data_IF_803923000239
#
_entry.id   IF_803923000239
#
_cell.length_a   1.000
_cell.length_b   1.000
_cell.length_c   1.000
_cell.angle_alpha   90.00
_cell.angle_beta   90.00
_cell.angle_gamma   90.00
#
_symmetry.space_group_name_H-M   'P 1'
#
loop_
_entity.id
_entity.type
_entity.pdbx_description
1 polymer ?
#
# COMPACT_ATOMS: atom_id res chain seq x y z
N UNK A 1 40.69 0.22 39.62
CA UNK A 1 41.86 1.45 39.10
C UNK A 1 43.00 1.48 38.76
N UNK A 2 42.55 2.10 37.64
CA UNK A 2 43.85 2.94 36.48
C UNK A 2 42.71 3.88 36.09
N UNK A 3 43.36 4.58 35.81
CA UNK A 3 42.67 6.37 35.62
C UNK A 3 43.02 6.55 34.27
N UNK A 4 42.94 7.19 33.46
CA UNK A 4 42.40 7.97 31.99
C UNK A 4 43.68 8.50 31.55
N UNK A 5 44.14 8.33 30.29
CA UNK A 5 45.15 9.25 29.53
C UNK A 5 44.46 10.18 28.67
N UNK A 6 44.79 11.36 28.82
CA UNK A 6 44.66 12.83 28.25
C UNK A 6 45.57 12.64 26.88
N UNK A 7 45.52 12.47 25.89
CA UNK A 7 46.54 13.34 24.59
C UNK A 7 45.68 14.45 23.98
N UNK A 8 46.81 15.57 24.03
CA UNK A 8 46.94 17.21 23.72
C UNK A 8 46.96 17.04 22.06
N UNK A 9 46.30 18.32 22.07
CA UNK A 9 45.89 18.80 20.92
C UNK A 9 46.89 19.76 20.47
N UNK A 10 47.72 19.67 19.46
CA UNK A 10 49.25 20.30 18.48
C UNK A 10 47.79 21.82 17.25
N UNK A 11 48.37 22.83 17.86
CA UNK A 11 47.60 23.52 17.44
C UNK A 11 49.28 24.05 15.85
N UNK A 12 49.15 24.19 14.75
CA UNK A 12 50.18 24.66 13.83
C UNK A 12 48.89 25.95 13.00
N UNK A 13 50.00 27.28 13.69
CA UNK A 13 49.72 28.67 12.54
C UNK A 13 50.12 28.27 11.09
N UNK A 14 50.09 28.96 10.31
CA UNK A 14 50.50 29.53 9.18
C UNK A 14 50.02 30.70 8.91
N UNK A 15 51.33 31.43 8.92
CA UNK A 15 50.78 32.68 8.47
C UNK A 15 50.15 33.66 6.89
N UNK A 16 50.31 34.65 6.81
CA UNK A 16 49.70 35.11 5.35
C UNK A 16 50.68 35.65 4.98
N UNK A 17 50.20 35.59 3.76
CA UNK A 17 50.85 36.35 2.80
C UNK A 17 49.72 37.29 1.80
N UNK A 18 49.59 39.12 1.58
CA UNK A 18 49.08 39.91 0.66
C UNK A 18 49.63 39.60 -0.53
N UNK A 19 48.53 39.23 -1.45
CA UNK A 19 48.80 39.27 -3.15
C UNK A 19 47.61 40.29 -3.45
N UNK A 20 48.58 41.66 -4.11
CA UNK A 20 47.03 42.51 -4.52
C UNK A 20 46.88 42.19 -6.23
N UNK A 21 45.13 41.90 -6.08
CA UNK A 21 44.73 41.73 -7.25
C UNK A 21 43.79 42.57 -7.71
N UNK A 22 43.92 43.23 -8.95
CA UNK A 22 42.97 44.35 -10.08
C UNK A 22 41.58 43.77 -9.90
N UNK A 23 40.82 44.97 -9.35
CA UNK A 23 39.23 44.81 -9.89
C UNK A 23 38.67 45.25 -10.83
N UNK A 24 37.86 43.62 -11.31
CA UNK A 24 37.08 43.63 -12.62
C UNK A 24 35.65 43.74 -12.10
N UNK A 25 35.09 44.34 -11.77
CA UNK A 25 33.82 43.91 -11.95
C UNK A 25 32.86 43.33 -12.85
N UNK A 26 32.10 42.48 -12.21
CA UNK A 26 31.12 41.85 -12.70
C UNK A 26 30.33 42.23 -13.06
N UNK A 27 30.09 41.91 -14.47
CA UNK A 27 28.48 42.22 -14.90
C UNK A 27 27.50 41.32 -14.21
N UNK A 28 26.28 42.27 -13.75
CA UNK A 28 25.20 41.54 -13.15
C UNK A 28 24.39 40.79 -13.81
N UNK A 29 24.20 39.60 -13.72
CA UNK A 29 23.25 38.81 -14.72
C UNK A 29 21.99 38.64 -13.71
N UNK A 30 21.61 39.11 -14.38
CA UNK A 30 19.89 39.33 -14.16
C UNK A 30 19.55 37.63 -13.65
N UNK A 31 18.86 37.20 -12.52
CA UNK A 31 18.14 36.28 -12.44
C UNK A 31 17.08 36.49 -13.12
N UNK A 32 17.18 34.66 -14.20
CA UNK A 32 16.04 34.65 -14.69
C UNK A 32 15.20 33.32 -13.59
N UNK A 33 14.12 33.63 -13.48
CA UNK A 33 13.13 33.52 -12.64
C UNK A 33 13.04 31.94 -13.71
N UNK A 34 12.76 30.65 -13.14
CA UNK A 34 12.38 29.58 -13.85
C UNK A 34 10.77 29.56 -13.46
N UNK A 35 10.44 29.74 -14.74
CA UNK A 35 8.56 29.73 -14.98
C UNK A 35 8.61 28.22 -14.87
N UNK A 36 7.61 28.31 -13.80
CA UNK A 36 6.95 26.81 -13.41
C UNK A 36 6.63 26.57 -14.87
N UNK A 37 7.29 25.02 -15.11
CA UNK A 37 6.57 24.21 -16.31
C UNK A 37 5.31 23.81 -16.06
N UNK A 38 3.70 24.05 -16.29
CA UNK A 38 2.86 23.51 -16.09
C UNK A 38 3.17 22.02 -16.17
N UNK A 39 2.87 21.46 -15.26
CA UNK A 39 2.90 19.91 -15.22
C UNK A 39 1.81 19.60 -16.22
N UNK A 40 2.20 18.93 -17.08
CA UNK A 40 1.28 18.33 -18.16
C UNK A 40 1.17 17.13 -17.18
N UNK A 41 0.20 17.44 -17.33
CA UNK A 41 -0.81 16.26 -16.84
C UNK A 41 -1.29 14.90 -17.27
N UNK A 42 -0.45 13.84 -16.76
CA UNK A 42 -0.14 12.26 -17.16
C UNK A 42 -1.34 12.08 -17.57
N UNK A 43 -1.43 11.55 -18.70
CA UNK A 43 -2.61 10.61 -19.31
C UNK A 43 -3.13 9.66 -18.27
N UNK A 44 -3.99 9.85 -18.26
CA UNK A 44 -4.97 8.58 -17.38
C UNK A 44 -4.67 7.27 -17.81
N UNK A 45 -4.22 6.73 -16.35
CA UNK A 45 -3.41 5.47 -17.14
C UNK A 45 -4.77 4.45 -17.17
N UNK A 46 -4.81 3.49 -18.09
CA UNK A 46 -6.16 2.42 -17.90
C UNK A 46 -5.89 1.02 -17.42
N UNK A 47 -6.17 0.87 -16.20
CA UNK A 47 -5.85 -0.30 -15.13
C UNK A 47 -6.00 -1.64 -15.66
N UNK A 48 -6.87 -2.22 -16.62
CA UNK A 48 -7.39 -2.72 -17.16
C UNK A 48 -6.23 -4.17 -17.07
N UNK A 49 -5.25 -3.90 -17.19
CA UNK A 49 -4.29 -5.29 -17.53
C UNK A 49 -3.70 -5.64 -16.22
N UNK A 50 -4.43 -5.39 -14.86
CA UNK A 50 -4.17 -5.94 -13.85
C UNK A 50 -4.92 -6.76 -13.04
N UNK A 51 -6.25 -6.55 -13.73
CA UNK A 51 -7.48 -7.57 -13.55
C UNK A 51 -6.88 -8.81 -14.19
N UNK A 52 -6.00 -9.62 -15.33
CA UNK A 52 -5.60 -10.80 -15.30
C UNK A 52 -4.94 -11.30 -14.53
N UNK A 53 -4.46 -10.75 -13.01
CA UNK A 53 -3.59 -11.22 -12.09
C UNK A 53 -5.11 -11.78 -11.00
N UNK A 54 -5.98 -11.69 -11.31
CA UNK A 54 -7.28 -11.94 -10.15
C UNK A 54 -7.16 -13.90 -10.43
N UNK A 55 -7.71 -13.97 -9.66
CA UNK A 55 -7.51 -15.59 -9.43
C UNK A 55 -9.25 -16.08 -9.48
N UNK A 56 -9.54 -17.41 -9.69
CA UNK A 56 -11.07 -17.99 -9.43
C UNK A 56 -11.97 -17.61 -8.48
N UNK A 57 -11.45 -17.05 -7.47
CA UNK A 57 -12.22 -16.70 -6.37
C UNK A 57 -13.05 -15.64 -7.20
N UNK A 58 -13.01 -14.80 -7.95
CA UNK A 58 -12.84 -13.18 -8.15
C UNK A 58 -13.54 -13.79 -9.69
N UNK A 59 -14.87 -12.97 -10.06
CA UNK A 59 -15.27 -12.80 -11.76
C UNK A 59 -15.10 -11.54 -11.90
N UNK A 60 -14.31 -11.40 -13.13
CA UNK A 60 -14.17 -9.82 -13.36
C UNK A 60 -14.54 -9.50 -14.61
N UNK A 61 -15.44 -8.67 -14.79
CA UNK A 61 -16.52 -8.12 -15.78
C UNK A 61 -15.50 -6.61 -15.96
N UNK A 62 -15.05 -6.44 -17.51
CA UNK A 62 -14.68 -4.86 -17.81
C UNK A 62 -15.77 -4.48 -18.52
N UNK A 63 -15.81 -3.16 -18.68
CA UNK A 63 -16.11 -2.12 -19.73
C UNK A 63 -15.56 -1.01 -20.06
N UNK A 64 -15.74 0.22 -20.89
CA UNK A 64 -14.80 0.76 -20.81
C UNK A 64 -14.92 1.76 -19.99
N UNK A 65 -15.15 1.57 -18.94
CA UNK A 65 -14.53 2.75 -17.65
C UNK A 65 -14.54 1.79 -16.61
N UNK A 66 -15.28 1.15 -16.41
CA UNK A 66 -15.66 0.40 -15.02
C UNK A 66 -15.07 -1.50 -15.09
N UNK A 67 -14.17 -1.76 -13.97
CA UNK A 67 -14.38 -3.18 -13.95
C UNK A 67 -14.83 -3.39 -12.57
N UNK A 68 -16.29 -4.37 -13.20
CA UNK A 68 -17.07 -5.12 -12.06
C UNK A 68 -16.51 -6.36 -11.44
N UNK A 69 -15.82 -6.26 -10.39
CA UNK A 69 -15.59 -7.77 -9.64
C UNK A 69 -16.95 -8.09 -8.50
N UNK A 70 -16.56 -9.14 -8.57
CA UNK A 70 -17.74 -10.39 -7.82
C UNK A 70 -17.39 -11.48 -7.32
N UNK A 71 -17.29 -11.28 -5.79
CA UNK A 71 -16.28 -12.10 -5.09
C UNK A 71 -17.39 -12.74 -4.04
N UNK A 72 -16.89 -14.22 -3.64
CA UNK A 72 -17.67 -14.99 -2.62
C UNK A 72 -16.75 -14.65 -1.67
N UNK A 73 -15.67 -13.95 -1.35
CA UNK A 73 -14.46 -13.27 -0.27
C UNK A 73 -14.20 -14.35 0.86
N UNK A 74 -14.07 -15.80 0.01
CA UNK A 74 -13.78 -16.98 0.87
C UNK A 74 -12.15 -16.94 0.28
N UNK A 75 -11.30 -17.43 1.26
CA UNK A 75 -9.50 -17.34 0.83
C UNK A 75 -9.38 -18.91 0.18
N UNK A 76 -8.22 -18.40 -0.75
CA UNK A 76 -7.77 -19.43 -1.36
C UNK A 76 -6.74 -20.51 -0.42
N UNK A 77 -6.25 -20.00 0.70
CA UNK A 77 -5.22 -20.10 1.65
C UNK A 77 -5.95 -21.26 3.27
N UNK A 78 -5.05 -21.82 4.25
CA UNK A 78 -5.46 -22.36 4.59
C UNK A 78 -5.68 -21.20 6.07
N UNK A 79 -6.83 -21.28 7.12
CA UNK A 79 -6.69 -20.48 7.81
C UNK A 79 -7.84 -21.21 9.06
N UNK A 80 -7.63 -20.87 10.38
CA UNK A 80 -8.76 -21.30 11.25
C UNK A 80 -9.80 -21.32 11.08
N UNK A 81 -9.95 -21.05 10.85
CA UNK A 81 -11.42 -19.91 10.40
C UNK A 81 -12.36 -20.78 9.42
N UNK A 82 -11.97 -21.39 8.64
CA UNK A 82 -12.42 -22.66 8.18
C UNK A 82 -13.33 -23.43 8.80
N UNK A 83 -13.02 -23.77 10.07
CA UNK A 83 -13.58 -24.72 10.66
C UNK A 83 -13.39 -25.99 10.88
N UNK A 84 -13.18 -26.75 11.59
CA UNK A 84 -12.68 -27.92 11.62
C UNK A 84 -13.82 -28.59 10.97
N UNK A 85 -12.70 -29.94 10.09
CA UNK A 85 -13.30 -30.47 9.16
C UNK A 85 -13.17 -30.08 7.33
N UNK A 86 -12.62 -28.67 7.60
CA UNK A 86 -12.47 -28.19 6.31
C UNK A 86 -11.02 -28.79 5.48
N UNK A 87 -11.08 -28.70 4.08
CA UNK A 87 -10.12 -29.60 3.96
C UNK A 87 -8.60 -27.91 3.94
N UNK A 88 -9.09 -26.70 4.10
CA UNK A 88 -8.17 -26.13 4.12
C UNK A 88 -7.86 -25.59 5.98
N UNK A 89 -8.81 -26.01 6.96
CA UNK A 89 -8.31 -25.77 7.84
C UNK A 89 -7.12 -26.21 8.50
N UNK A 90 -6.66 -24.91 9.27
CA UNK A 90 -5.50 -25.23 10.09
C UNK A 90 -5.69 -24.73 11.85
N UNK A 91 -4.64 -25.08 12.67
CA UNK A 91 -5.03 -24.92 13.93
C UNK A 91 -3.91 -23.72 13.94
N UNK A 92 -5.31 -22.28 14.95
CA UNK A 92 -4.58 -21.24 15.28
C UNK A 92 -2.81 -21.29 15.11
N UNK A 93 -2.55 -20.19 15.03
CA UNK A 93 -0.74 -20.25 15.33
C UNK A 93 -0.43 -20.06 16.79
N UNK A 94 0.76 -20.42 17.66
CA UNK A 94 0.52 -19.74 18.89
C UNK A 94 0.60 -18.14 19.12
N UNK A 95 -0.10 -18.34 20.37
CA UNK A 95 -0.95 -16.41 20.44
C UNK A 95 -1.75 -16.05 19.58
N UNK A 96 -1.98 -16.66 18.59
CA UNK A 96 -3.20 -15.72 18.04
C UNK A 96 -4.72 -16.81 18.43
N UNK A 97 -5.37 -15.54 19.03
CA UNK A 97 -6.68 -15.44 19.66
C UNK A 97 -8.33 -15.62 18.71
N UNK A 98 -8.48 -16.30 18.07
CA UNK A 98 -9.34 -16.44 17.47
C UNK A 98 -10.48 -16.10 17.73
N UNK A 99 -11.49 -15.17 17.19
CA UNK A 99 -12.74 -14.36 17.48
C UNK A 99 -13.82 -14.91 17.45
N UNK A 100 -14.05 -16.59 17.44
CA UNK A 100 -14.30 -17.64 17.58
C UNK A 100 -15.77 -17.32 16.00
N UNK A 101 -15.64 -16.57 15.19
CA UNK A 101 -16.43 -16.74 13.86
C UNK A 101 -15.83 -17.67 13.23
N UNK A 102 -16.30 -18.51 12.21
CA UNK A 102 -16.39 -19.19 11.30
C UNK A 102 -16.70 -18.50 9.37
N UNK A 103 -15.90 -18.46 8.94
CA UNK A 103 -15.61 -17.54 7.61
C UNK A 103 -17.22 -18.19 6.94
N UNK A 104 -17.72 -17.36 6.60
CA UNK A 104 -18.85 -17.52 4.91
C UNK A 104 -18.88 -16.99 3.91
N UNK A 105 -19.29 -17.59 3.23
CA UNK A 105 -19.14 -17.47 1.51
C UNK A 105 -20.44 -15.91 1.37
N UNK A 106 -19.63 -14.76 0.82
CA UNK A 106 -20.36 -13.58 0.79
C UNK A 106 -21.16 -13.41 -0.93
N UNK A 107 -21.68 -12.63 -0.71
CA UNK A 107 -21.76 -11.77 -2.40
C UNK A 107 -21.85 -10.65 -2.51
N UNK A 108 -20.16 -9.88 -2.83
CA UNK A 108 -20.04 -8.91 -2.78
C UNK A 108 -20.16 -8.66 -4.29
N UNK A 109 -20.20 -7.16 -4.71
CA UNK A 109 -20.12 -6.57 -5.95
C UNK A 109 -18.96 -5.43 -5.97
N UNK A 110 -17.71 -4.97 -6.47
CA UNK A 110 -16.93 -4.10 -6.82
C UNK A 110 -16.93 -3.39 -7.60
N UNK A 111 -17.75 -2.01 -8.35
CA UNK A 111 -17.50 -1.89 -8.91
C UNK A 111 -16.29 -0.41 -9.18
N UNK A 112 -15.11 -0.51 -9.82
CA UNK A 112 -13.77 0.20 -10.36
C UNK A 112 -13.52 0.80 -10.97
N UNK A 113 -13.24 2.04 -11.09
CA UNK A 113 -12.84 2.95 -12.28
C UNK A 113 -11.85 2.37 -12.88
N UNK A 114 -11.57 2.57 -14.00
CA UNK A 114 -11.02 1.99 -14.96
C UNK A 114 -9.71 2.45 -15.72
N UNK A 115 -9.71 3.79 -15.03
CA UNK A 115 -9.22 5.41 -15.63
C UNK A 115 -8.86 5.98 -13.91
N UNK A 116 -7.97 5.51 -13.15
CA UNK A 116 -8.41 6.76 -12.11
C UNK A 116 -6.93 7.85 -12.14
N UNK A 117 -7.76 8.59 -11.82
CA UNK A 117 -7.05 10.44 -11.69
C UNK A 117 -6.49 10.61 -10.16
N UNK A 118 -6.05 10.78 -9.78
CA UNK A 118 -5.21 11.65 -8.98
C UNK A 118 -5.91 12.57 -8.41
N UNK A 119 -6.68 12.50 -7.38
CA UNK A 119 -7.35 13.73 -6.40
C UNK A 119 -6.64 14.11 -4.83
N UNK A 120 -7.91 15.59 -4.51
CA UNK A 120 -7.62 15.75 -3.11
C UNK A 120 -7.60 14.57 -2.42
N UNK A 121 -6.90 14.00 -1.44
CA UNK A 121 -7.30 12.81 -0.75
C UNK A 121 -8.55 12.71 0.01
N UNK A 122 -9.21 11.86 0.49
CA UNK A 122 -10.60 11.69 1.09
C UNK A 122 -10.51 9.97 1.98
N UNK A 123 -10.88 10.23 3.07
CA UNK A 123 -10.70 9.49 3.63
C UNK A 123 -11.73 7.90 3.29
N UNK A 124 -10.98 6.75 3.94
CA UNK A 124 -11.46 5.38 3.38
C UNK A 124 -12.50 5.26 4.44
N UNK A 125 -13.91 4.75 4.30
CA UNK A 125 -15.09 4.24 4.76
C UNK A 125 -14.43 3.03 5.82
N UNK A 126 -15.28 2.80 6.59
CA UNK A 126 -15.29 1.27 7.39
C UNK A 126 -15.73 -0.03 6.25
N UNK A 127 -15.42 -1.41 6.03
CA UNK A 127 -15.98 -1.75 5.21
C UNK A 127 -14.97 -2.16 4.09
N UNK A 128 -15.51 -2.78 3.25
CA UNK A 128 -14.26 -3.20 2.18
C UNK A 128 -14.03 -1.75 1.65
N UNK A 129 -12.63 -1.77 1.62
CA UNK A 129 -11.99 -0.09 0.75
C UNK A 129 -11.40 -1.14 -0.26
N UNK A 130 -11.02 -1.79 -1.11
CA UNK A 130 -10.99 -2.50 -2.22
C UNK A 130 -10.69 -4.20 -2.02
N UNK A 131 -10.12 -4.74 -3.24
CA UNK A 131 -10.18 -6.22 -3.08
C UNK A 131 -8.82 -6.48 -3.83
N UNK A 132 -8.48 -7.76 -2.97
CA UNK A 132 -7.38 -8.73 -2.94
C UNK A 132 -7.63 -9.51 -4.68
N UNK A 133 -6.39 -9.96 -5.11
CA UNK A 133 -6.18 -10.82 -6.52
C UNK A 133 -6.88 -12.22 -5.85
N UNK A 134 -6.59 -12.33 -5.25
CA UNK A 134 -7.05 -13.50 -4.60
C UNK A 134 -8.44 -13.78 -3.95
N UNK A 135 -9.03 -12.64 -4.36
CA UNK A 135 -10.64 -12.25 -4.21
C UNK A 135 -11.07 -11.84 -3.01
N UNK A 136 -10.23 -12.05 -1.70
CA UNK A 136 -10.97 -11.34 -0.41
C UNK A 136 -10.63 -9.72 -0.39
N UNK A 137 -11.50 -9.24 0.20
CA UNK A 137 -11.60 -7.50 0.41
C UNK A 137 -9.99 -7.12 1.57
N UNK A 138 -10.07 -6.26 0.88
CA UNK A 138 -9.13 -5.26 1.87
C UNK A 138 -9.71 -4.52 2.43
N UNK A 139 -9.68 -4.25 3.74
CA UNK A 139 -10.05 -2.92 5.43
C UNK A 139 -9.04 -2.07 4.76
N UNK A 140 -9.51 -0.87 6.13
CA UNK A 140 -8.54 0.23 6.08
C UNK A 140 -8.02 -0.15 7.55
N UNK A 141 -7.28 0.52 8.16
CA UNK A 141 -6.62 0.88 9.55
C UNK A 141 -7.67 0.63 10.75
N UNK A 142 -8.75 0.39 10.72
CA UNK A 142 -9.57 0.78 12.17
C UNK A 142 -10.71 -0.54 12.01
N UNK A 143 -10.41 -1.05 13.48
CA UNK A 143 -11.72 -1.76 13.74
C UNK A 143 -12.93 -1.03 14.17
N UNK A 144 -13.87 -2.03 14.16
CA UNK A 144 -15.14 -1.43 14.13
C UNK A 144 -15.24 0.12 14.87
N UNK A 145 -16.18 0.56 14.87
CA UNK A 145 -16.37 2.00 15.36
C UNK A 145 -15.31 3.02 14.84
N UNK A 146 -14.27 2.63 14.00
CA UNK A 146 -12.84 3.44 13.39
C UNK A 146 -11.70 3.64 14.84
N UNK A 147 -12.44 2.25 15.90
CA UNK A 147 -11.49 2.03 16.65
C UNK A 147 -9.32 2.10 16.35
N UNK A 148 -8.70 2.39 16.98
CA UNK A 148 -7.51 1.84 16.24
C UNK A 148 -7.69 -0.25 16.63
N UNK A 149 -6.64 -0.90 15.43
CA UNK A 149 -7.02 -2.17 15.57
C UNK A 149 -6.75 -3.06 16.91
N UNK A 150 -5.38 -2.20 17.79
CA UNK A 150 -4.91 -3.11 18.94
C UNK A 150 -5.25 -4.71 19.26
N UNK A 151 -6.74 -4.80 20.21
CA UNK A 151 -6.54 -6.28 19.97
C UNK A 151 -7.32 -7.27 19.04
N UNK A 152 -7.78 -6.22 17.97
CA UNK A 152 -8.05 -6.78 16.93
C UNK A 152 -7.20 -8.10 16.51
N UNK A 153 -5.89 -7.21 16.26
CA UNK A 153 -4.28 -7.69 15.59
C UNK A 153 -4.50 -9.23 16.22
N UNK A 154 -4.38 -9.65 17.46
CA UNK A 154 -4.41 -11.15 18.11
C UNK A 154 -5.08 -12.05 17.21
N UNK A 155 -6.79 -11.92 16.93
CA UNK A 155 -7.20 -12.34 15.83
C UNK A 155 -7.02 -12.92 14.88
N UNK A 156 -5.56 -12.27 13.70
CA UNK A 156 -5.06 -12.32 12.66
C UNK A 156 -4.53 -14.03 12.19
N UNK A 157 -4.65 -14.44 11.58
CA UNK A 157 -4.43 -15.75 11.26
C UNK A 157 -2.50 -15.20 10.61
N UNK A 158 -2.10 -16.55 10.13
CA UNK A 158 -0.74 -16.77 9.84
C UNK A 158 -0.67 -15.71 8.76
N UNK A 159 -1.70 -15.36 7.94
CA UNK A 159 -2.05 -14.83 6.65
C UNK A 159 -2.26 -13.37 6.35
N UNK A 160 -2.63 -12.73 7.98
CA UNK A 160 -2.77 -11.27 8.32
C UNK A 160 -4.22 -10.86 7.77
N UNK A 161 -5.07 -12.51 7.73
CA UNK A 161 -6.85 -12.32 7.64
C UNK A 161 -7.37 -12.76 8.64
N UNK A 162 -8.78 -12.25 8.74
CA UNK A 162 -10.23 -12.85 9.88
C UNK A 162 -11.48 -12.49 9.80
N UNK A 163 -12.37 -13.38 9.87
CA UNK A 163 -13.79 -12.76 9.41
C UNK A 163 -14.06 -11.66 10.28
N UNK A 164 -14.74 -11.05 10.26
CA UNK A 164 -15.92 -9.83 10.76
C UNK A 164 -17.02 -10.58 11.47
N UNK A 165 -17.56 -9.73 12.82
CA UNK A 165 -18.91 -10.46 13.24
C UNK A 165 -20.19 -10.83 11.93
N UNK A 166 -20.05 -10.16 11.07
CA UNK A 166 -20.63 -10.61 9.23
C UNK A 166 -20.09 -11.84 8.82
N UNK A 167 -19.05 -12.76 9.30
CA UNK A 167 -18.39 -13.52 9.20
C UNK A 167 -17.57 -13.79 7.55
N UNK A 168 -17.48 -12.25 6.93
CA UNK A 168 -17.00 -11.89 6.34
C UNK A 168 -15.43 -11.69 6.62
N UNK A 169 -14.47 -12.96 5.62
CA UNK A 169 -13.14 -13.00 5.99
C UNK A 169 -12.16 -11.51 4.92
N UNK A 170 -11.73 -10.99 5.52
CA UNK A 170 -10.87 -9.91 5.33
C UNK A 170 -9.18 -9.48 5.92
N UNK A 171 -8.69 -8.73 4.81
CA UNK A 171 -7.30 -8.43 5.17
C UNK A 171 -7.53 -7.02 5.65
N UNK A 172 -6.65 -6.55 7.15
CA UNK A 172 -6.41 -5.32 7.27
C UNK A 172 -4.61 -5.08 7.22
N UNK A 173 -4.24 -5.75 6.91
CA UNK A 173 -2.52 -5.76 6.55
C UNK A 173 -1.94 -6.54 5.21
N UNK A 174 -0.76 -6.55 5.53
CA UNK A 174 -0.43 -7.48 4.16
C UNK A 174 -0.60 -8.35 3.83
N UNK A 175 -1.60 -9.04 2.96
CA UNK A 175 -1.98 -10.31 2.58
C UNK A 175 -0.77 -11.21 2.54
N UNK A 176 -0.08 -12.39 3.10
CA UNK A 176 1.27 -12.61 3.25
C UNK A 176 0.92 -14.04 2.68
N UNK A 177 -0.28 -14.44 2.22
CA UNK A 177 -0.14 -15.50 1.38
C UNK A 177 -0.02 -14.81 -0.11
N UNK A 178 -0.53 -13.83 -0.40
CA UNK A 178 -0.12 -13.14 -2.02
C UNK A 178 1.22 -12.77 -1.96
N UNK A 179 1.96 -12.29 -0.72
CA UNK A 179 3.00 -11.74 -0.94
C UNK A 179 4.17 -12.53 -0.94
N UNK A 180 3.94 -13.94 -0.59
CA UNK A 180 4.96 -15.04 -0.37
C UNK A 180 6.18 -15.09 -1.28
N UNK A 181 5.72 -15.57 -2.49
CA UNK A 181 6.37 -15.11 -3.37
C UNK A 181 7.11 -14.03 -4.08
N UNK A 182 7.12 -12.98 -3.77
CA UNK A 182 7.48 -11.64 -3.60
C UNK A 182 6.99 -10.73 -2.96
N UNK A 183 7.93 -9.77 -2.46
CA UNK A 183 7.24 -8.80 -1.57
C UNK A 183 6.80 -7.65 -2.55
N UNK A 184 7.20 -7.31 -3.90
CA UNK A 184 7.04 -6.33 -4.98
C UNK A 184 5.72 -7.07 -5.77
N UNK A 185 4.99 -7.75 -5.08
CA UNK A 185 3.55 -8.32 -6.01
C UNK A 185 2.64 -7.00 -6.08
N UNK A 186 1.77 -7.53 -6.84
CA UNK A 186 0.47 -6.79 -6.89
C UNK A 186 -0.29 -7.92 -5.93
N UNK A 187 -0.71 -6.87 -5.00
CA UNK A 187 -1.67 -7.27 -3.71
C UNK A 187 -3.10 -7.71 -4.13
N UNK A 188 -3.34 -6.09 -5.08
CA UNK A 188 -5.30 -6.27 -5.23
C UNK A 188 -5.43 -4.92 -5.90
N UNK A 189 -6.61 -4.17 -5.72
CA UNK A 189 -6.70 -3.00 -5.96
C UNK A 189 -7.41 -1.93 -5.28
N UNK A 190 -7.61 -0.79 -5.09
CA UNK A 190 -9.09 -0.47 -4.41
C UNK A 190 -9.45 0.26 -4.78
N UNK A 191 -10.85 0.94 -4.28
CA UNK A 191 -12.31 0.94 -4.95
C UNK A 191 -11.87 2.34 -5.67
N UNK A 192 -10.99 3.33 -5.10
CA UNK A 192 -10.33 4.38 -6.17
C UNK A 192 -9.64 4.10 -7.82
N UNK A 193 -9.33 2.69 -7.95
CA UNK A 193 -8.88 1.99 -9.26
C UNK A 193 -7.33 1.96 -8.78
N UNK A 194 -6.45 2.65 -8.20
CA UNK A 194 -5.40 2.53 -7.89
C UNK A 194 -4.95 0.87 -7.55
N UNK A 195 -3.53 0.36 -8.27
CA UNK A 195 -3.14 -0.84 -7.54
C UNK A 195 -2.49 -0.88 -6.22
N UNK A 196 -2.99 -1.72 -5.32
CA UNK A 196 -2.32 -2.11 -4.11
C UNK A 196 -0.89 -2.85 -4.18
N UNK A 197 0.54 -2.83 -3.72
CA UNK A 197 1.62 -4.05 -3.78
C UNK A 197 1.75 -3.97 -2.41
N UNK A 198 2.87 -5.05 -2.45
CA UNK A 198 3.63 -5.80 -1.55
C UNK A 198 4.39 -4.56 -1.17
N UNK A 199 5.38 -4.29 0.09
CA UNK A 199 6.28 -3.41 0.87
C UNK A 199 7.50 -3.34 -0.03
N UNK A 200 7.27 -4.08 -1.03
CA UNK A 200 8.80 -3.07 -1.90
C UNK A 200 7.95 -2.91 -3.36
N UNK A 201 8.92 -1.96 -4.25
CA UNK A 201 9.51 -1.81 -5.02
C UNK A 201 9.52 -2.98 -6.99
N UNK A 202 9.32 -2.42 -7.88
CA UNK A 202 10.00 -3.54 -8.38
C UNK A 202 11.39 -3.84 -8.49
N UNK A 203 12.13 -2.94 -7.74
CA UNK A 203 13.25 -2.93 -7.44
C UNK A 203 13.53 -4.04 -5.96
N UNK A 204 12.78 -4.04 -5.46
CA UNK A 204 13.07 -4.81 -4.49
C UNK A 204 13.38 -4.08 -2.94
N UNK A 205 13.61 -2.76 -3.12
CA UNK A 205 13.85 -2.06 -2.39
C UNK A 205 11.93 -1.19 -1.52
N UNK A 206 12.40 -1.06 -0.12
CA UNK A 206 11.05 -0.62 0.64
C UNK A 206 10.90 0.90 -0.16
N UNK A 207 9.88 1.43 -0.31
CA UNK A 207 9.51 2.98 -1.25
C UNK A 207 9.85 3.59 0.46
N UNK A 208 10.55 4.68 0.04
CA UNK A 208 10.84 5.82 1.16
C UNK A 208 10.39 7.19 1.02
N UNK A 209 9.38 7.23 -0.31
CA UNK A 209 8.31 8.96 -0.34
C UNK A 209 6.97 8.20 -0.38
N UNK A 210 6.83 7.23 0.19
CA UNK A 210 5.05 7.08 0.43
C UNK A 210 4.14 8.36 0.70
N UNK A 211 3.46 8.99 0.39
CA UNK A 211 2.52 9.72 0.87
C UNK A 211 2.01 9.14 2.00
N UNK A 212 0.91 10.04 2.75
CA UNK A 212 0.29 9.86 3.94
C UNK A 212 -0.83 8.73 3.47
N UNK A 213 -1.39 8.65 2.19
CA UNK A 213 -1.78 7.76 1.75
C UNK A 213 -1.05 6.15 1.46
N UNK A 214 -0.16 6.35 2.13
CA UNK A 214 0.63 5.00 1.76
C UNK A 214 0.90 4.59 0.46
N UNK A 215 1.12 5.63 -0.70
CA UNK A 215 1.38 5.47 -2.03
C UNK A 215 2.35 6.52 -2.66
N UNK A 216 2.99 6.37 -3.88
CA UNK A 216 3.44 6.79 -4.64
C UNK A 216 3.34 6.58 -6.19
N UNK A 217 4.20 7.52 -6.91
CA UNK A 217 4.15 6.95 -8.18
C UNK A 217 5.78 6.58 -9.41
N UNK A 218 5.91 5.40 -8.97
CA UNK A 218 6.53 4.58 -9.93
C UNK A 218 6.38 3.58 -11.00
N UNK A 219 7.25 2.92 -11.90
CA UNK A 219 7.08 1.89 -12.63
C UNK A 219 6.63 0.62 -11.88
N UNK A 220 5.73 -0.10 -12.46
CA UNK A 220 5.43 -1.25 -12.00
C UNK A 220 5.63 -2.57 -12.31
N UNK A 221 5.43 -3.77 -12.38
CA UNK A 221 5.40 -4.67 -13.46
C UNK A 221 3.98 -4.92 -14.47
N UNK A 222 3.24 -4.18 -14.10
CA UNK A 222 1.69 -3.92 -14.83
C UNK A 222 1.68 -2.90 -15.59
N UNK A 223 2.71 -1.48 -14.71
CA UNK A 223 2.48 -0.07 -15.14
C UNK A 223 3.93 0.44 -15.85
N UNK A 224 4.70 -0.46 -16.73
CA UNK A 224 5.67 0.02 -17.02
C UNK A 224 6.07 1.71 -16.90
N UNK A 225 5.43 2.35 -17.28
CA UNK A 225 5.60 4.30 -17.85
C UNK A 225 4.93 4.83 -16.89
N UNK A 226 4.56 3.86 -15.26
CA UNK A 226 4.58 4.40 -14.42
C UNK A 226 2.92 4.77 -13.91
N UNK A 227 2.45 4.57 -12.58
CA UNK A 227 0.87 5.01 -11.92
C UNK A 227 1.24 5.24 -10.65
N UNK A 228 0.50 5.53 -10.23
CA UNK A 228 0.37 6.06 -8.90
C UNK A 228 -0.24 4.37 -8.20
N UNK A 229 0.17 4.45 -6.79
CA UNK A 229 -0.08 3.34 -6.55
C UNK A 229 -0.07 3.14 -4.69
N UNK A 230 -0.65 2.14 -4.25
CA UNK A 230 -0.33 1.58 -2.86
C UNK A 230 0.62 0.94 -2.82
N UNK A 231 1.12 0.54 -1.03
CA UNK A 231 2.01 -0.05 -0.46
C UNK A 231 1.30 -0.38 0.69
N UNK A 232 1.88 -1.98 0.93
CA UNK A 232 1.33 -2.61 2.08
C UNK A 232 2.40 -1.89 2.99
N UNK A 233 2.20 -1.61 4.37
CA UNK A 233 3.58 -1.39 5.25
C UNK A 233 3.06 -1.78 6.88
N UNK A 234 4.14 -2.41 7.37
CA UNK A 234 4.70 -2.76 8.90
C UNK A 234 3.47 -1.47 9.56
N UNK A 235 3.19 -0.30 9.37
CA UNK A 235 2.65 0.46 10.73
C UNK A 235 1.60 0.83 9.56
N UNK A 236 0.51 1.75 10.56
CA UNK A 236 -0.78 2.04 10.39
C UNK A 236 -0.60 3.07 8.86
N UNK A 237 -1.25 3.12 8.40
CA UNK A 237 -2.41 2.50 7.90
C UNK A 237 -2.33 1.69 7.81
N UNK A 238 -1.35 0.55 7.46
CA UNK A 238 -0.69 -1.16 7.27
C UNK A 238 -1.48 -1.07 5.45
N UNK A 239 -2.06 -0.32 4.76
CA UNK A 239 -2.80 -0.41 3.51
C UNK A 239 -2.90 0.52 2.80
N UNK A 240 -4.16 1.33 2.85
CA UNK A 240 -4.45 2.52 2.76
C UNK A 240 -5.32 3.25 4.00
N UNK A 241 -5.20 4.71 4.56
CA UNK A 241 -6.12 5.59 5.25
C UNK A 241 -6.99 6.45 4.45
N UNK A 242 -6.27 6.63 3.40
CA UNK A 242 -7.22 7.55 2.11
C UNK A 242 -7.49 6.97 0.90
N UNK A 243 -8.09 7.09 -0.22
CA UNK A 243 -8.11 7.83 -1.35
C UNK A 243 -7.54 8.52 -2.24
N UNK A 244 -6.34 8.14 -3.64
CA UNK A 244 -5.83 9.23 -4.20
C UNK A 244 -6.63 9.45 -5.37
N UNK A 245 -7.83 8.52 -5.63
CA UNK A 245 -8.94 8.78 -6.57
C UNK A 245 -10.49 8.47 -6.12
N UNK A 246 -11.24 8.75 -6.96
CA UNK A 246 -12.63 9.17 -7.04
C UNK A 246 -12.69 7.94 -6.47
N UNK A 247 -13.39 6.90 -5.56
CA UNK A 247 -13.81 5.73 -5.38
C UNK A 247 -15.11 5.16 -5.90
N UNK A 248 -14.85 4.15 -6.58
CA UNK A 248 -16.09 3.17 -7.17
C UNK A 248 -17.03 2.98 -5.95
N UNK A 249 -18.05 1.78 -6.00
CA UNK A 249 -18.98 1.26 -5.23
C UNK A 249 -18.76 0.07 -5.04
N UNK A 250 -19.47 -0.22 -3.22
CA UNK A 250 -19.17 -1.56 -2.72
C UNK A 250 -20.91 -1.60 -2.41
N UNK A 251 -21.41 -2.84 -3.35
CA UNK A 251 -22.72 -3.76 -2.77
C UNK A 251 -23.02 -5.11 -2.99
#
# INVERSE_FOLDING_TARGET
MTPPRCVAAVFAICAAACGSATTSSPVASTPTTPTASGGAGTAAVNTSAMYAQFGKAASVTLDAQTATVRTTDIPDHPTPYWGMGNALYEAPQPGTQTNGFILQSQNIVLRIPLTPAATTASDTPLGPIGIAVNGVVLFNQYAGNRQPLGPEILSFDRYNGHPAPTLQYHYHFEPLWITAASKSRLVGVLLDGFPVYGPQDADGRVPADLDSCHGHTSATPEFPSGIYHYHTTDTAPYISGCFRGTPGTVG
#
